data_IF_218201986384
#
_entry.id   IF_218201986384
#
_cell.length_a   1.000
_cell.length_b   1.000
_cell.length_c   1.000
_cell.angle_alpha   90.00
_cell.angle_beta   90.00
_cell.angle_gamma   90.00
#
_symmetry.space_group_name_H-M   'P 1'
#
loop_
_entity.id
_entity.type
_entity.pdbx_description
1 polymer ?
#
# COMPACT_ATOMS: atom_id res chain seq x y z
N UNK A 1 -2.36 3.16 64.61
CA UNK A 1 -2.64 3.95 63.28
C UNK A 1 -1.78 4.34 62.56
N UNK A 2 -1.00 4.55 62.66
CA UNK A 2 0.35 5.36 61.81
C UNK A 2 0.48 4.13 60.94
N UNK A 3 0.89 2.94 61.26
CA UNK A 3 1.16 1.30 60.39
C UNK A 3 0.09 0.89 59.51
N UNK A 4 -1.00 1.82 59.54
CA UNK A 4 -2.38 0.95 58.92
C UNK A 4 -2.15 2.46 58.07
N UNK A 5 -2.40 3.37 58.19
CA UNK A 5 -1.73 4.54 57.18
C UNK A 5 -0.44 3.84 56.08
N UNK A 6 0.49 3.59 56.34
CA UNK A 6 2.10 3.55 55.99
C UNK A 6 1.47 2.33 55.28
N UNK A 7 0.89 0.91 55.11
CA UNK A 7 0.44 0.00 54.48
C UNK A 7 -0.47 0.44 53.50
N UNK A 8 -1.85 1.45 53.36
CA UNK A 8 -2.76 1.37 52.70
C UNK A 8 -1.79 3.00 51.55
N UNK A 9 -0.93 3.23 52.23
CA UNK A 9 -0.31 4.24 50.97
C UNK A 9 0.79 3.46 50.15
N UNK A 10 1.49 2.21 50.30
CA UNK A 10 2.63 1.69 49.61
C UNK A 10 1.21 0.77 48.98
N UNK A 11 -0.13 0.27 49.30
CA UNK A 11 -1.28 -0.61 48.29
C UNK A 11 -1.57 0.58 47.13
N UNK A 12 -1.70 1.21 47.34
CA UNK A 12 -2.21 2.45 46.52
C UNK A 12 -1.44 2.97 45.57
N UNK A 13 -0.02 3.09 45.62
CA UNK A 13 0.96 3.19 45.18
C UNK A 13 1.72 1.79 44.52
N UNK A 14 1.08 0.65 44.75
CA UNK A 14 1.87 0.02 43.83
C UNK A 14 0.52 -0.63 43.13
N UNK A 15 -0.73 -0.25 43.26
CA UNK A 15 -1.21 0.08 42.79
C UNK A 15 -1.89 0.86 41.33
N UNK A 16 -1.33 1.55 41.42
CA UNK A 16 -1.61 3.28 40.43
C UNK A 16 0.09 2.74 39.57
N UNK A 17 1.30 1.98 40.26
CA UNK A 17 2.44 1.77 39.62
C UNK A 17 2.04 0.27 38.38
N UNK A 18 1.48 -0.46 38.98
CA UNK A 18 0.60 -1.35 38.40
C UNK A 18 -0.35 -1.25 37.35
N UNK A 19 -1.42 -0.24 37.57
CA UNK A 19 -2.30 0.72 36.80
C UNK A 19 -1.96 1.36 35.98
N UNK A 20 -0.49 2.02 35.58
CA UNK A 20 0.37 2.22 35.02
C UNK A 20 1.28 1.37 34.04
N UNK A 21 1.72 0.38 34.82
CA UNK A 21 2.33 -0.79 34.18
C UNK A 21 1.44 -1.51 32.73
N UNK A 22 0.11 -1.62 33.59
CA UNK A 22 -1.13 -1.94 32.59
C UNK A 22 -1.38 -1.13 31.60
N UNK A 23 -1.68 0.01 31.79
CA UNK A 23 -1.82 1.04 31.39
C UNK A 23 -0.86 1.24 29.65
N UNK A 24 0.30 1.38 29.99
CA UNK A 24 1.45 1.17 28.98
C UNK A 24 1.37 -0.20 28.10
N UNK A 25 1.27 -1.44 28.99
CA UNK A 25 0.94 -2.51 28.26
C UNK A 25 -0.36 -2.33 26.70
N UNK A 26 -0.73 -1.60 26.91
CA UNK A 26 -2.12 -1.16 25.88
C UNK A 26 -1.53 0.15 24.84
N UNK A 27 -0.66 0.78 24.98
CA UNK A 27 -0.08 1.53 23.68
C UNK A 27 0.96 0.88 22.87
N UNK A 28 1.65 -0.62 23.07
CA UNK A 28 2.04 -1.76 22.29
C UNK A 28 1.37 -2.90 21.57
N UNK A 29 0.14 -2.67 21.66
CA UNK A 29 -0.70 -3.55 21.41
C UNK A 29 -1.13 -2.98 19.55
N UNK A 30 -1.58 -1.78 19.61
CA UNK A 30 -0.97 -1.25 18.12
C UNK A 30 -0.32 -1.30 17.16
N UNK A 31 0.99 -1.48 17.62
CA UNK A 31 2.02 -1.67 16.31
C UNK A 31 2.16 -3.28 16.38
N UNK A 32 2.19 -3.86 17.53
CA UNK A 32 2.07 -5.37 17.24
C UNK A 32 1.06 -5.92 16.97
N UNK A 33 -0.55 -5.92 16.06
CA UNK A 33 -1.25 -6.08 15.71
C UNK A 33 -1.24 -5.48 14.55
N UNK A 34 -0.75 -4.90 13.80
CA UNK A 34 -0.87 -4.34 13.23
C UNK A 34 0.12 -5.67 11.59
N UNK A 35 0.99 -6.35 12.35
CA UNK A 35 2.08 -6.98 12.22
C UNK A 35 1.50 -8.47 12.39
N UNK A 36 1.01 -8.86 13.48
CA UNK A 36 0.76 -10.39 13.61
C UNK A 36 -0.68 -10.44 12.63
N UNK A 37 -1.55 -9.40 12.45
CA UNK A 37 -2.82 -9.58 11.77
C UNK A 37 -2.83 -10.13 10.07
N UNK A 38 -1.18 -9.34 9.79
CA UNK A 38 -0.72 -10.06 7.86
C UNK A 38 -0.51 -11.57 7.85
N UNK A 39 0.62 -11.75 9.12
CA UNK A 39 1.12 -13.15 9.09
C UNK A 39 0.27 -14.56 9.21
N UNK A 40 -0.91 -13.79 10.12
CA UNK A 40 -1.87 -15.17 10.32
C UNK A 40 -3.03 -15.33 9.08
N UNK A 41 -3.10 -14.49 7.93
CA UNK A 41 -4.32 -14.39 6.93
C UNK A 41 -3.12 -15.05 5.81
N UNK A 42 -3.46 -16.15 5.45
CA UNK A 42 -2.69 -16.77 4.77
C UNK A 42 -2.83 -16.73 3.13
N UNK A 43 -2.53 -15.05 2.49
CA UNK A 43 -2.29 -15.24 1.10
C UNK A 43 -1.16 -14.53 0.59
N UNK A 44 -0.09 -13.70 1.55
CA UNK A 44 0.37 -12.86 1.24
C UNK A 44 2.45 -14.02 0.84
N UNK A 45 2.99 -13.60 0.00
CA UNK A 45 4.31 -13.81 0.04
C UNK A 45 5.49 -13.30 0.29
N UNK A 46 6.12 -13.91 1.74
CA UNK A 46 6.96 -13.38 2.43
C UNK A 46 9.11 -13.60 2.69
N UNK A 47 9.72 -12.68 2.10
CA UNK A 47 11.33 -12.80 2.46
C UNK A 47 11.66 -11.73 2.90
N UNK A 48 12.84 -12.14 3.78
CA UNK A 48 13.60 -11.63 4.72
C UNK A 48 15.07 -11.49 3.91
N UNK A 49 15.59 -10.08 3.80
CA UNK A 49 17.00 -10.16 3.93
C UNK A 49 17.83 -9.31 5.04
N UNK A 50 19.36 -9.68 5.19
CA UNK A 50 20.12 -9.33 5.73
C UNK A 50 20.74 -7.50 5.32
N UNK A 51 21.61 -7.00 6.47
CA UNK A 51 21.78 -5.60 5.73
C UNK A 51 22.84 -6.01 4.34
N UNK A 52 23.41 -7.20 4.44
CA UNK A 52 23.96 -7.44 3.03
C UNK A 52 23.21 -7.85 1.70
N UNK A 53 22.23 -7.28 1.91
CA UNK A 53 21.52 -7.93 0.90
C UNK A 53 21.09 -9.45 0.48
N UNK A 54 21.33 -10.25 1.41
CA UNK A 54 21.13 -12.12 1.66
C UNK A 54 19.85 -12.41 1.91
N UNK A 55 19.30 -13.02 0.86
CA UNK A 55 18.24 -13.84 1.45
C UNK A 55 17.96 -14.62 2.37
N UNK A 56 17.94 -14.65 3.64
CA UNK A 56 17.85 -14.96 5.31
C UNK A 56 16.75 -16.43 5.24
N UNK A 57 15.64 -15.73 4.73
CA UNK A 57 14.17 -16.31 5.03
C UNK A 57 13.10 -16.21 3.97
N UNK A 58 12.65 -17.11 3.72
CA UNK A 58 11.32 -17.20 2.92
C UNK A 58 10.11 -18.02 2.94
N UNK A 59 8.78 -17.75 2.66
CA UNK A 59 8.19 -18.80 2.88
C UNK A 59 7.56 -19.35 1.48
N UNK A 60 6.66 -20.69 1.31
CA UNK A 60 6.61 -21.19 -0.06
C UNK A 60 5.83 -20.12 -1.08
N UNK A 61 5.19 -19.18 -0.54
CA UNK A 61 4.04 -18.04 -1.35
C UNK A 61 4.95 -17.17 -1.62
N UNK A 62 6.17 -17.07 -1.30
CA UNK A 62 6.76 -16.08 -1.85
C UNK A 62 7.88 -17.16 -3.03
N UNK A 63 7.80 -18.28 -3.00
CA UNK A 63 8.33 -18.97 -4.17
C UNK A 63 7.74 -19.06 -5.19
N UNK A 64 6.21 -19.14 -5.37
CA UNK A 64 5.20 -19.68 -6.15
C UNK A 64 4.98 -18.33 -7.12
N UNK A 65 5.65 -16.84 -6.85
CA UNK A 65 5.85 -15.75 -7.65
C UNK A 65 7.08 -16.09 -8.41
N UNK A 66 7.74 -17.04 -8.24
CA UNK A 66 9.48 -17.34 -8.55
C UNK A 66 9.34 -18.63 -9.53
N UNK A 67 7.92 -18.72 -10.15
CA UNK A 67 8.01 -20.31 -10.58
C UNK A 67 9.20 -21.06 -11.23
N UNK A 68 9.98 -20.43 -12.05
CA UNK A 68 10.94 -20.97 -12.75
C UNK A 68 12.14 -20.90 -12.60
N UNK A 69 12.11 -20.62 -11.24
CA UNK A 69 13.71 -20.72 -10.20
C UNK A 69 13.75 -21.14 -9.01
N UNK A 70 14.25 -22.26 -8.34
CA UNK A 70 13.76 -22.57 -7.42
C UNK A 70 15.15 -21.55 -6.82
N UNK A 71 14.08 -20.60 -5.68
CA UNK A 71 15.36 -19.04 -4.65
C UNK A 71 15.51 -20.49 -3.55
N UNK A 72 16.69 -20.11 -3.32
CA UNK A 72 18.19 -20.39 -2.32
C UNK A 72 18.52 -19.42 -1.06
N UNK A 73 18.67 -19.53 -0.19
CA UNK A 73 19.28 -18.71 1.17
C UNK A 73 20.71 -18.53 0.64
N UNK A 74 20.78 -17.05 0.79
CA UNK A 74 22.08 -16.71 0.32
C UNK A 74 22.21 -15.93 -1.37
N UNK A 75 20.53 -16.06 -1.55
CA UNK A 75 20.61 -15.46 -2.97
C UNK A 75 20.83 -13.57 -2.82
N UNK A 76 21.33 -13.21 -3.68
CA UNK A 76 21.44 -11.65 -3.74
C UNK A 76 20.22 -10.98 -3.92
N UNK A 77 20.19 -9.65 -3.59
CA UNK A 77 18.82 -8.66 -3.85
C UNK A 77 18.89 -8.65 -5.44
N UNK A 78 20.22 -7.81 -5.27
CA UNK A 78 20.22 -7.31 -6.69
C UNK A 78 20.19 -8.63 -7.32
N UNK A 79 19.95 -9.66 -7.65
CA UNK A 79 19.69 -10.88 -8.42
C UNK A 79 18.71 -11.31 -8.90
N UNK A 80 17.31 -10.71 -7.59
CA UNK A 80 16.64 -11.16 -7.61
C UNK A 80 15.79 -9.65 -8.32
N UNK A 81 16.31 -9.21 -8.06
CA UNK A 81 15.28 -7.39 -8.86
C UNK A 81 15.40 -7.41 -9.90
N UNK A 82 17.11 -7.99 -10.81
CA UNK A 82 17.23 -8.39 -12.29
C UNK A 82 16.10 -9.26 -12.67
N UNK A 83 16.24 -10.46 -11.93
CA UNK A 83 15.26 -11.56 -12.44
C UNK A 83 13.83 -11.34 -12.61
N UNK A 84 13.35 -10.27 -11.69
CA UNK A 84 12.15 -9.93 -11.51
C UNK A 84 11.32 -8.96 -13.16
N UNK A 85 12.92 -8.24 -13.37
CA UNK A 85 12.94 -7.39 -14.31
C UNK A 85 12.57 -8.31 -15.40
N UNK A 86 13.70 -9.41 -15.95
CA UNK A 86 13.97 -9.35 -17.00
C UNK A 86 13.12 -10.88 -17.38
N UNK A 87 12.65 -11.88 -16.00
CA UNK A 87 11.62 -12.78 -16.40
C UNK A 87 10.43 -12.49 -16.80
N UNK A 88 10.06 -10.85 -16.59
CA UNK A 88 8.50 -10.16 -16.79
C UNK A 88 7.76 -10.48 -15.37
N UNK A 89 8.47 -10.95 -14.34
CA UNK A 89 7.36 -11.59 -13.17
C UNK A 89 6.60 -10.09 -12.63
N UNK A 90 7.53 -8.72 -13.04
CA UNK A 90 5.98 -7.81 -13.23
C UNK A 90 6.25 -6.66 -14.70
N UNK A 91 5.31 -6.36 -15.53
CA UNK A 91 5.19 -5.49 -16.56
C UNK A 91 6.22 -4.08 -16.30
N UNK A 92 7.21 -4.16 -16.49
CA UNK A 92 7.87 -3.57 -16.39
C UNK A 92 8.33 -2.99 -18.21
N UNK A 93 8.24 -1.62 -18.68
CA UNK A 93 8.62 -0.95 -20.37
C UNK A 93 10.48 -1.49 -20.29
N UNK A 94 10.31 -2.27 -21.49
CA UNK A 94 12.09 -2.85 -21.98
C UNK A 94 13.10 -1.48 -21.42
N UNK A 95 12.56 0.13 -22.42
CA UNK A 95 13.55 0.83 -21.64
C UNK A 95 13.66 1.89 -20.67
N UNK A 96 12.81 1.22 -19.81
CA UNK A 96 12.71 1.26 -17.90
C UNK A 96 13.41 0.59 -17.32
N UNK A 97 13.90 -0.81 -17.42
CA UNK A 97 14.39 -1.95 -16.81
C UNK A 97 15.03 -1.72 -15.94
N UNK A 98 16.09 -1.29 -16.56
CA UNK A 98 17.63 -0.79 -15.85
C UNK A 98 17.64 0.34 -15.05
N UNK A 99 16.48 1.37 -14.86
CA UNK A 99 15.99 2.30 -14.32
C UNK A 99 15.39 1.90 -12.70
N UNK A 100 14.53 0.63 -13.40
CA UNK A 100 13.67 0.16 -12.07
C UNK A 100 14.59 -0.63 -11.62
N UNK A 101 15.01 -1.61 -11.62
CA UNK A 101 16.62 -2.30 -11.15
C UNK A 101 17.33 -1.21 -10.13
N UNK A 102 17.84 0.07 -10.66
CA UNK A 102 18.50 0.53 -10.27
C UNK A 102 17.71 1.45 -9.17
N UNK A 103 16.68 1.89 -9.08
CA UNK A 103 15.77 2.40 -8.12
C UNK A 103 15.84 1.55 -7.07
N UNK A 104 15.36 0.13 -7.20
CA UNK A 104 15.20 -1.16 -6.02
C UNK A 104 16.47 -1.26 -5.35
N UNK A 105 17.32 -1.31 -5.94
CA UNK A 105 18.93 -1.37 -5.02
C UNK A 105 18.69 -0.46 -4.54
N UNK A 106 18.67 1.39 -4.68
CA UNK A 106 19.52 2.24 -4.13
C UNK A 106 17.92 2.58 -2.79
N UNK A 107 16.85 2.07 -3.35
CA UNK A 107 16.10 2.26 -1.77
C UNK A 107 15.61 0.58 -1.07
N UNK A 108 17.05 -0.10 -1.08
CA UNK A 108 16.99 -1.15 -0.41
C UNK A 108 17.12 -0.54 1.05
N UNK A 109 16.19 -1.70 1.69
CA UNK A 109 16.81 -1.17 3.52
C UNK A 109 15.22 0.01 3.85
N UNK A 110 15.05 0.65 2.61
CA UNK A 110 13.73 1.50 3.04
C UNK A 110 12.58 1.30 2.96
N UNK A 111 11.62 1.76 3.84
CA UNK A 111 10.40 1.31 3.34
C UNK A 111 9.52 1.85 2.32
N UNK A 112 8.41 1.09 1.63
CA UNK A 112 8.21 1.31 0.22
C UNK A 112 6.91 0.76 0.09
N UNK A 113 6.16 1.24 -0.85
CA UNK A 113 4.54 0.26 -1.38
C UNK A 113 4.88 0.71 -2.70
N UNK A 114 4.42 -0.36 -3.12
CA UNK A 114 4.20 0.06 -5.04
C UNK A 114 3.38 -1.59 -5.66
N UNK A 115 2.16 -1.11 -6.53
CA UNK A 115 1.46 -2.19 -6.90
C UNK A 115 2.21 -2.46 -8.51
N UNK A 116 2.41 -3.59 -8.72
CA UNK A 116 3.03 -3.75 -10.28
C UNK A 116 1.86 -4.85 -10.66
N UNK A 117 1.60 -4.96 -11.98
CA UNK A 117 0.76 -5.92 -12.62
C UNK A 117 1.54 -6.64 -13.54
N UNK A 118 1.17 -7.86 -12.80
CA UNK A 118 2.28 -9.51 -13.39
C UNK A 118 1.33 -9.58 -15.16
N UNK A 119 2.30 -10.69 -15.76
CA UNK A 119 1.49 -10.72 -16.99
C UNK A 119 0.18 -11.79 -16.93
N UNK A 120 0.29 -12.47 -16.04
CA UNK A 120 -0.98 -13.46 -15.84
C UNK A 120 -2.02 -12.56 -15.45
N UNK A 121 -2.06 -10.97 -15.37
CA UNK A 121 -3.33 -10.04 -15.31
C UNK A 121 -3.33 -9.97 -13.78
N UNK A 122 -2.58 -10.56 -12.83
CA UNK A 122 -2.89 -10.43 -11.32
C UNK A 122 -1.85 -8.36 -10.80
N UNK A 123 -2.51 -8.48 -10.36
CA UNK A 123 -2.22 -7.08 -9.28
C UNK A 123 -1.72 -7.49 -8.00
N UNK A 124 -0.01 -6.98 -7.96
CA UNK A 124 0.99 -7.33 -6.83
C UNK A 124 0.98 -6.04 -6.22
N UNK A 125 0.73 -6.05 -5.11
CA UNK A 125 1.12 -5.22 -3.74
C UNK A 125 2.20 -5.55 -3.19
N UNK A 126 3.39 -4.54 -3.39
CA UNK A 126 4.85 -5.16 -2.89
C UNK A 126 4.73 -4.09 -2.07
N UNK A 127 5.70 -4.78 -1.23
CA UNK A 127 5.43 -3.83 0.23
C UNK A 127 7.14 -4.19 0.76
N UNK A 128 7.62 -3.35 1.08
CA UNK A 128 8.97 -3.17 1.64
C UNK A 128 9.41 -2.69 3.25
N UNK A 129 9.81 -3.38 4.01
CA UNK A 129 10.12 -2.49 5.36
C UNK A 129 11.14 -2.62 5.90
N UNK A 130 11.99 -2.15 6.72
CA UNK A 130 12.95 -2.43 7.53
C UNK A 130 12.84 -3.07 8.88
N UNK A 131 13.53 -3.69 9.44
CA UNK A 131 13.31 -4.17 10.63
C UNK A 131 13.86 -3.76 11.92
N UNK A 132 14.06 -3.58 13.27
CA UNK A 132 14.14 -3.25 13.81
C UNK A 132 15.76 -3.85 14.05
N UNK A 133 15.88 -5.02 14.16
CA UNK A 133 17.45 -6.00 13.79
C UNK A 133 17.97 -5.70 12.25
N UNK A 134 17.49 -4.62 11.96
CA UNK A 134 17.85 -4.07 10.40
C UNK A 134 18.25 -4.93 8.92
N UNK A 135 16.74 -6.21 8.57
CA UNK A 135 16.37 -6.87 8.20
C UNK A 135 15.55 -6.33 7.31
N UNK A 136 15.45 -6.78 5.47
CA UNK A 136 14.32 -5.85 5.11
C UNK A 136 13.75 -6.94 4.99
N UNK A 137 12.68 -6.67 5.17
CA UNK A 137 11.32 -7.27 5.11
C UNK A 137 10.72 -6.77 3.47
N UNK A 138 10.55 -7.85 2.69
CA UNK A 138 9.73 -8.01 0.94
C UNK A 138 8.62 -8.97 1.26
N UNK A 139 7.54 -8.03 0.75
CA UNK A 139 6.14 -8.61 1.37
C UNK A 139 5.50 -8.56 -0.56
N UNK A 140 4.70 -9.67 -1.12
CA UNK A 140 3.81 -9.90 -2.41
C UNK A 140 2.76 -10.20 -1.97
N UNK A 141 1.25 -9.48 -2.38
CA UNK A 141 0.38 -9.73 -2.18
C UNK A 141 -0.42 -9.62 -3.13
N UNK A 142 -1.27 -10.37 -3.56
CA UNK A 142 -2.38 -10.25 -4.94
C UNK A 142 -3.80 -9.55 -4.30
N UNK A 143 -3.78 -8.80 -5.00
CA UNK A 143 -4.36 -7.31 -4.95
C UNK A 143 -5.63 -7.19 -5.92
N UNK A 144 -5.18 -8.34 -6.51
CA UNK A 144 -6.53 -7.90 -8.12
C UNK A 144 -7.81 -7.80 -8.04
N UNK A 145 -8.56 -8.63 -6.78
CA UNK A 145 -9.61 -8.05 -6.91
C UNK A 145 -10.49 -6.91 -6.19
N UNK A 146 -9.37 -6.24 -5.14
CA UNK A 146 -9.53 -4.73 -4.49
C UNK A 146 -8.75 -4.02 -5.54
N UNK A 147 -7.89 -3.94 -6.14
CA UNK A 147 -7.60 -3.09 -7.53
C UNK A 147 -8.62 -2.74 -8.36
N UNK A 148 -9.02 -3.92 -8.84
CA UNK A 148 -9.94 -3.84 -9.47
C UNK A 148 -11.07 -2.80 -9.36
N UNK A 149 -11.43 -3.29 -8.44
CA UNK A 149 -13.10 -2.65 -7.48
C UNK A 149 -12.68 -0.97 -7.48
N UNK A 150 -11.63 -0.83 -7.01
CA UNK A 150 -11.14 0.63 -6.62
C UNK A 150 -11.30 1.97 -8.23
N UNK A 151 -10.39 1.08 -9.02
CA UNK A 151 -10.19 1.14 -10.51
C UNK A 151 -11.83 1.47 -11.11
N UNK A 152 -12.85 0.23 -11.01
CA UNK A 152 -13.91 1.15 -11.62
C UNK A 152 -14.66 1.51 -11.05
N UNK A 153 -14.21 1.67 -9.70
CA UNK A 153 -14.89 2.34 -8.80
C UNK A 153 -15.01 4.14 -9.12
N UNK A 154 -13.38 4.91 -9.17
CA UNK A 154 -12.76 5.79 -9.84
C UNK A 154 -13.14 5.86 -11.29
N UNK A 155 -13.34 5.08 -11.90
CA UNK A 155 -13.53 5.26 -13.64
C UNK A 155 -15.13 5.24 -13.88
N UNK A 156 -16.01 4.92 -12.99
CA UNK A 156 -17.76 5.28 -12.64
C UNK A 156 -17.72 6.46 -12.24
N UNK A 157 -17.01 7.17 -11.33
CA UNK A 157 -17.40 8.73 -10.81
C UNK A 157 -16.46 9.77 -11.87
N UNK A 158 -15.35 9.49 -11.92
CA UNK A 158 -14.74 10.19 -13.47
C UNK A 158 -15.80 10.47 -14.29
N UNK A 159 -16.57 9.27 -14.96
CA UNK A 159 -17.29 9.42 -15.91
C UNK A 159 -18.80 9.84 -15.25
N UNK A 160 -19.66 10.03 -14.41
CA UNK A 160 -20.65 10.62 -13.98
C UNK A 160 -20.77 11.59 -13.33
N UNK A 161 -19.21 12.52 -13.27
CA UNK A 161 -18.77 13.82 -13.14
C UNK A 161 -18.85 14.37 -14.74
N UNK A 162 -18.06 13.22 -15.65
CA UNK A 162 -17.89 14.00 -17.30
C UNK A 162 -19.83 14.28 -17.38
N UNK A 163 -20.89 13.26 -17.46
CA UNK A 163 -21.89 13.06 -17.52
C UNK A 163 -23.19 14.22 -17.28
N UNK A 164 -22.60 14.70 -15.54
CA UNK A 164 -22.93 15.82 -14.70
C UNK A 164 -22.56 17.09 -15.65
N UNK A 165 -21.70 17.59 -15.75
CA UNK A 165 -21.19 18.72 -16.42
C UNK A 165 -21.62 18.78 -17.66
N UNK A 166 -21.81 17.95 -18.32
CA UNK A 166 -22.40 17.90 -19.70
C UNK A 166 -23.84 18.26 -19.70
N UNK A 167 -24.53 17.65 -19.13
CA UNK A 167 -25.66 18.06 -18.26
C UNK A 167 -26.31 18.78 -18.01
N UNK A 168 -25.29 19.50 -17.06
CA UNK A 168 -25.61 21.40 -16.83
C UNK A 168 -25.33 22.25 -17.45
N UNK A 169 -23.97 22.07 -18.48
CA UNK A 169 -23.65 22.74 -19.62
C UNK A 169 -24.67 22.79 -20.61
N UNK A 170 -25.68 22.01 -21.05
CA UNK A 170 -27.04 21.48 -21.76
C UNK A 170 -28.46 22.00 -21.19
N UNK A 171 -28.69 22.57 -19.59
CA UNK A 171 -29.09 22.61 -19.00
C UNK A 171 -29.37 24.64 -19.11
N UNK A 172 -28.12 25.16 -18.80
CA UNK A 172 -27.41 26.24 -18.86
C UNK A 172 -27.74 27.05 -20.26
N UNK A 173 -27.47 25.64 -21.66
CA UNK A 173 -27.73 26.71 -22.68
C UNK A 173 -29.09 26.74 -23.37
N UNK A 174 -29.85 26.10 -22.66
CA UNK A 174 -31.32 25.81 -23.03
C UNK A 174 -32.53 26.99 -22.13
N UNK A 175 -31.75 27.32 -20.79
CA UNK A 175 -31.80 28.20 -20.03
C UNK A 175 -31.98 29.58 -20.36
N UNK A 176 -30.27 29.98 -21.32
CA UNK A 176 -30.19 31.06 -22.07
C UNK A 176 -30.91 31.25 -22.79
N UNK A 177 -30.99 30.25 -23.98
CA UNK A 177 -31.58 30.38 -25.13
C UNK A 177 -33.36 30.72 -24.46
N UNK A 178 -33.96 30.36 -23.53
CA UNK A 178 -35.78 30.68 -23.06
C UNK A 178 -35.62 31.93 -22.43
N UNK A 179 -34.01 32.24 -22.25
CA UNK A 179 -34.60 33.99 -21.09
C UNK A 179 -33.80 35.20 -22.18
N UNK A 180 -33.00 34.50 -23.17
CA UNK A 180 -32.71 35.90 -24.46
C UNK A 180 -33.91 36.47 -25.14
N UNK A 181 -33.67 38.01 -25.28
CA UNK A 181 -35.20 38.26 -26.13
C UNK A 181 -34.78 38.34 -27.60
N UNK A 182 -33.11 38.07 -28.26
CA UNK A 182 -33.21 37.80 -29.60
C UNK A 182 -32.25 36.46 -29.49
N UNK A 183 -32.13 36.13 -31.06
CA UNK A 183 -31.21 34.58 -31.22
C UNK A 183 -30.31 35.26 -30.91
N UNK A 184 -29.62 36.25 -31.58
CA UNK A 184 -28.21 36.53 -31.44
C UNK A 184 -27.91 36.99 -30.23
N UNK A 185 -28.30 37.24 -29.28
CA UNK A 185 -27.85 37.68 -28.27
C UNK A 185 -28.08 35.97 -27.33
N UNK A 186 -28.79 35.20 -27.49
CA UNK A 186 -28.61 33.73 -26.84
C UNK A 186 -27.41 33.44 -27.33
N UNK A 187 -26.85 33.30 -28.87
CA UNK A 187 -26.04 32.83 -29.40
C UNK A 187 -24.28 33.66 -28.49
N UNK A 188 -24.49 34.82 -27.90
CA UNK A 188 -23.39 35.66 -27.81
C UNK A 188 -22.85 34.70 -26.52
N UNK A 189 -24.11 35.09 -25.13
CA UNK A 189 -24.18 34.18 -23.98
C UNK A 189 -23.64 32.99 -23.93
N UNK A 190 -23.82 32.41 -24.81
CA UNK A 190 -23.36 30.90 -25.28
C UNK A 190 -21.81 30.43 -25.49
N UNK A 191 -21.27 31.39 -25.77
CA UNK A 191 -20.17 31.76 -26.57
C UNK A 191 -18.79 31.94 -25.39
N UNK A 192 -19.79 32.23 -24.13
CA UNK A 192 -19.37 32.82 -23.37
C UNK A 192 -18.91 31.75 -21.94
N UNK A 193 -19.76 31.03 -22.17
CA UNK A 193 -20.16 29.87 -20.94
C UNK A 193 -19.01 28.86 -21.14
#
# INVERSE_FOLDING_TARGET
MILLVTVLLLVLFVAGVLWRLRLSSHREAVSSHRLSTVLDRTESGVSFWDQSGRLTRFNDRFQEFYPTVTLNRGLEFEDLVRFTASRAVFLVGEAEMDNWVREWIDRFGQSSQQIYRAPDGRWIDVRTSSTVGGETLLMYTDVTTNHTAAVVDTTRDIRAAEQYASLEMLRGAIAIGRSSESFHEACREMLEL
#
